data_IF_552047309903
#
_entry.id   IF_552047309903
#
_cell.length_a   1.000
_cell.length_b   1.000
_cell.length_c   1.000
_cell.angle_alpha   90.00
_cell.angle_beta   90.00
_cell.angle_gamma   90.00
#
_symmetry.space_group_name_H-M   'P 1'
#
loop_
_entity.id
_entity.type
_entity.pdbx_description
1 polymer ?
#
# COMPACT_ATOMS: atom_id res chain seq x y z
N UNK A 1 16.43 16.74 -11.36
CA UNK A 1 16.89 15.97 -10.73
C UNK A 1 18.51 15.60 -11.08
N UNK A 2 19.24 15.90 -10.47
CA UNK A 2 20.91 15.65 -10.85
C UNK A 2 21.59 14.96 -10.18
N UNK A 3 22.40 13.70 -10.52
CA UNK A 3 23.30 12.51 -9.78
C UNK A 3 24.42 13.19 -9.55
N UNK A 4 25.56 13.37 -8.54
CA UNK A 4 26.44 14.52 -8.56
C UNK A 4 27.48 13.94 -7.48
N UNK A 5 27.61 12.81 -6.72
CA UNK A 5 28.69 11.88 -6.60
C UNK A 5 29.24 10.80 -6.67
N UNK A 6 29.87 10.09 -7.01
CA UNK A 6 30.36 8.64 -7.19
C UNK A 6 31.23 8.37 -6.33
N UNK A 7 31.10 7.98 -5.09
CA UNK A 7 32.43 7.57 -4.42
C UNK A 7 32.05 5.89 -4.40
N UNK A 8 33.01 4.93 -5.85
CA UNK A 8 32.99 3.66 -5.27
C UNK A 8 33.48 2.82 -4.01
N UNK A 9 32.60 2.35 -3.35
CA UNK A 9 32.81 2.40 -1.98
C UNK A 9 33.25 1.24 -1.73
N UNK A 10 32.76 -0.08 -3.07
CA UNK A 10 33.57 -1.39 -2.80
C UNK A 10 32.27 -2.47 -4.31
N UNK A 11 33.19 -3.32 -4.16
CA UNK A 11 32.97 -4.13 -5.51
C UNK A 11 31.71 -4.18 -6.06
N UNK A 12 30.83 -3.93 -4.93
CA UNK A 12 29.02 -4.18 -5.29
C UNK A 12 28.47 -3.24 -5.18
N UNK A 13 28.35 -1.92 -4.25
CA UNK A 13 27.77 -1.04 -3.65
C UNK A 13 28.59 0.51 -4.43
N UNK A 14 27.42 1.22 -4.77
CA UNK A 14 28.09 2.49 -5.17
C UNK A 14 26.98 3.49 -3.90
N UNK A 15 27.68 4.52 -3.59
CA UNK A 15 27.05 6.06 -2.87
C UNK A 15 27.18 6.50 -3.98
N UNK A 16 25.27 7.49 -4.05
CA UNK A 16 25.33 8.71 -4.46
C UNK A 16 24.99 9.77 -4.17
N UNK A 17 25.14 11.14 -4.36
CA UNK A 17 23.91 12.16 -3.99
C UNK A 17 23.13 12.43 -5.38
N UNK A 18 22.05 12.54 -4.88
CA UNK A 18 20.91 13.65 -5.55
C UNK A 18 20.33 14.31 -5.22
N UNK A 19 20.59 16.14 -5.83
CA UNK A 19 19.85 16.90 -5.67
C UNK A 19 18.64 17.47 -6.70
N UNK A 20 17.31 17.75 -5.95
CA UNK A 20 16.13 18.01 -6.51
C UNK A 20 16.26 19.69 -6.74
N UNK A 21 15.02 19.95 -7.63
CA UNK A 21 14.74 20.89 -7.67
C UNK A 21 15.06 22.32 -7.34
N UNK A 22 14.01 21.81 -5.72
CA UNK A 22 14.40 23.14 -4.68
C UNK A 22 15.49 23.40 -4.09
N UNK A 23 16.37 22.20 -4.57
CA UNK A 23 17.63 22.09 -3.49
C UNK A 23 17.69 21.12 -2.21
N UNK A 24 16.48 20.43 -2.37
CA UNK A 24 16.68 19.34 -1.42
C UNK A 24 17.69 18.02 -1.68
N UNK A 25 18.11 17.39 -1.02
CA UNK A 25 19.60 16.52 -1.10
C UNK A 25 18.78 15.27 -0.55
N UNK A 26 19.27 13.99 -1.63
CA UNK A 26 19.24 12.94 -0.73
C UNK A 26 20.42 12.04 -0.94
N UNK A 27 20.92 11.10 0.07
CA UNK A 27 22.51 10.43 -0.12
C UNK A 27 21.69 9.05 -0.06
N UNK A 28 22.63 7.89 -1.38
CA UNK A 28 21.84 6.64 -1.75
C UNK A 28 22.97 5.81 -1.66
N UNK A 29 22.41 4.57 -1.20
CA UNK A 29 23.61 3.82 -1.18
C UNK A 29 22.38 2.26 -1.93
N UNK A 30 23.65 2.64 -3.21
CA UNK A 30 22.81 1.28 -4.07
C UNK A 30 23.55 -0.44 -4.69
N UNK A 31 23.34 -0.80 -5.02
CA UNK A 31 23.85 -2.29 -5.51
C UNK A 31 23.92 -1.61 -7.12
N UNK A 32 25.20 -1.70 -7.62
CA UNK A 32 25.68 -0.80 -9.04
C UNK A 32 25.28 -1.66 -10.34
N UNK A 33 24.01 -3.21 -10.10
CA UNK A 33 23.25 -3.45 -10.94
C UNK A 33 21.98 -2.86 -11.16
N UNK A 34 21.92 -1.91 -9.60
CA UNK A 34 20.33 -1.26 -10.07
C UNK A 34 20.57 0.34 -10.97
N UNK A 35 21.69 0.63 -11.07
CA UNK A 35 21.94 2.01 -11.32
C UNK A 35 21.30 2.29 -12.41
N UNK A 36 21.17 1.56 -13.94
CA UNK A 36 21.28 1.98 -14.76
C UNK A 36 19.14 1.72 -14.86
N UNK A 37 18.90 0.81 -14.11
CA UNK A 37 17.40 0.84 -14.22
C UNK A 37 16.65 2.23 -13.30
N UNK A 38 17.14 3.16 -12.71
CA UNK A 38 16.93 4.44 -11.81
C UNK A 38 16.39 5.61 -13.20
N UNK A 39 15.48 6.37 -12.60
CA UNK A 39 15.03 7.91 -13.69
C UNK A 39 16.05 8.10 -13.89
N UNK A 40 16.65 8.35 -15.10
CA UNK A 40 18.05 9.21 -16.17
C UNK A 40 17.97 10.75 -14.96
N UNK A 41 19.04 11.44 -14.49
CA UNK A 41 18.74 12.54 -14.16
C UNK A 41 18.28 13.54 -15.40
N UNK A 42 17.37 13.64 -15.86
CA UNK A 42 16.72 14.71 -16.78
C UNK A 42 17.09 16.40 -16.46
N UNK A 43 17.50 17.11 -17.14
CA UNK A 43 17.99 18.64 -16.93
C UNK A 43 16.36 18.96 -17.15
N UNK A 44 15.42 18.44 -17.78
CA UNK A 44 14.08 19.25 -18.14
C UNK A 44 12.97 18.67 -16.94
N UNK A 45 12.63 19.36 -16.27
CA UNK A 45 11.53 19.02 -15.16
C UNK A 45 10.33 18.24 -16.00
N UNK A 46 10.13 17.20 -15.56
CA UNK A 46 9.08 16.13 -16.00
C UNK A 46 7.91 17.13 -16.64
N UNK A 47 7.84 16.78 -18.17
CA UNK A 47 7.03 17.79 -19.30
C UNK A 47 5.39 17.48 -18.73
N UNK A 48 5.07 17.43 -18.23
CA UNK A 48 3.52 17.14 -16.87
C UNK A 48 4.24 17.79 -15.85
N UNK A 49 4.01 19.05 -15.58
CA UNK A 49 3.48 19.35 -14.06
C UNK A 49 2.93 18.94 -13.10
N UNK A 50 3.49 17.97 -11.74
CA UNK A 50 2.68 17.18 -11.40
C UNK A 50 1.69 18.03 -11.01
N UNK A 51 0.49 17.09 -10.98
CA UNK A 51 -1.11 17.62 -11.28
C UNK A 51 -1.16 18.16 -9.94
N UNK A 52 -2.08 19.10 -9.76
CA UNK A 52 -2.66 19.69 -8.48
C UNK A 52 -2.41 18.71 -7.21
N UNK A 53 -2.70 17.75 -7.40
CA UNK A 53 -2.58 16.40 -6.53
C UNK A 53 -1.84 16.20 -5.61
N UNK A 54 -0.43 16.64 -5.98
CA UNK A 54 1.22 15.81 -5.99
C UNK A 54 1.75 16.89 -5.36
N UNK A 55 1.04 18.35 -4.97
CA UNK A 55 1.93 19.39 -3.72
C UNK A 55 1.13 19.26 -2.57
N UNK A 56 2.48 18.91 -2.13
CA UNK A 56 1.93 19.07 -0.54
C UNK A 56 0.84 20.70 -0.37
N UNK A 57 -0.33 20.14 0.53
CA UNK A 57 -0.70 20.92 0.98
C UNK A 57 -0.40 22.47 1.47
N UNK A 58 -0.56 23.68 1.45
CA UNK A 58 -0.22 25.10 2.50
C UNK A 58 -1.62 25.11 2.88
N UNK A 59 -1.07 25.86 4.19
CA UNK A 59 -0.25 25.53 5.23
C UNK A 59 -0.31 23.94 5.27
N UNK A 60 0.65 23.06 5.73
CA UNK A 60 0.31 21.66 5.88
C UNK A 60 -0.62 21.33 6.54
N UNK A 61 -1.56 20.24 7.01
CA UNK A 61 -2.53 20.06 7.11
C UNK A 61 -2.65 19.34 8.55
N UNK A 62 -0.92 18.96 9.42
CA UNK A 62 -0.23 18.89 10.23
C UNK A 62 0.45 19.41 11.10
N UNK A 63 0.53 19.20 12.48
CA UNK A 63 2.45 19.79 12.77
C UNK A 63 2.79 18.59 13.32
N UNK A 64 4.28 19.06 14.15
CA UNK A 64 5.02 17.80 14.83
C UNK A 64 5.10 18.23 15.64
N UNK A 65 5.02 17.50 16.84
CA UNK A 65 5.08 17.45 18.67
C UNK A 65 5.24 16.41 19.09
N UNK A 66 5.46 16.31 20.38
CA UNK A 66 5.85 15.23 21.52
C UNK A 66 4.18 14.59 21.50
N UNK A 67 4.89 13.63 20.96
CA UNK A 67 2.94 12.42 21.46
C UNK A 67 3.62 11.76 22.92
N UNK A 68 4.25 12.38 23.96
CA UNK A 68 3.95 11.84 25.20
C UNK A 68 5.40 10.59 25.39
N UNK A 69 5.18 10.37 26.53
CA UNK A 69 6.38 9.23 27.14
C UNK A 69 6.17 8.01 26.21
N UNK A 70 7.81 7.93 25.85
CA UNK A 70 8.10 6.71 25.08
C UNK A 70 7.82 6.87 23.57
N UNK A 71 7.26 7.72 23.07
CA UNK A 71 6.71 8.04 21.86
C UNK A 71 7.75 8.59 21.02
N UNK A 72 8.58 9.48 21.60
CA UNK A 72 9.17 10.52 20.78
C UNK A 72 8.25 11.68 20.14
N UNK A 73 8.91 12.01 19.03
CA UNK A 73 7.84 13.37 17.67
C UNK A 73 6.86 12.43 17.35
N UNK A 74 5.62 12.62 16.81
CA UNK A 74 4.59 12.28 16.60
C UNK A 74 4.03 13.84 15.89
N UNK A 75 3.42 12.93 14.70
CA UNK A 75 2.62 14.24 13.79
C UNK A 75 1.30 13.75 13.93
N UNK A 76 0.48 15.08 14.02
CA UNK A 76 -0.56 15.75 14.04
C UNK A 76 -1.39 16.60 13.19
N UNK A 77 -2.92 16.22 13.08
CA UNK A 77 -3.87 16.59 12.13
C UNK A 77 -3.96 18.26 12.35
N UNK A 78 -3.56 19.34 12.08
CA UNK A 78 -4.43 20.49 12.37
C UNK A 78 -5.77 21.15 12.32
N UNK A 79 -5.95 20.29 10.85
CA UNK A 79 -7.42 20.64 10.60
C UNK A 79 -7.75 19.18 10.03
N UNK A 80 -9.31 18.82 9.98
CA UNK A 80 -10.05 17.84 9.44
C UNK A 80 -9.52 17.43 8.21
N UNK A 81 -9.04 16.48 7.81
CA UNK A 81 -8.55 15.91 6.61
C UNK A 81 -9.29 14.49 6.22
N UNK A 82 -10.14 14.90 4.95
CA UNK A 82 -11.08 13.79 3.96
C UNK A 82 -9.97 12.56 4.13
N UNK A 83 -11.04 11.47 3.61
CA UNK A 83 -10.32 10.06 3.32
C UNK A 83 -9.92 10.23 2.05
N UNK A 84 -8.57 9.69 1.65
CA UNK A 84 -7.59 9.70 0.86
C UNK A 84 -7.25 11.31 0.33
N UNK A 85 -7.22 12.00 1.24
CA UNK A 85 -6.96 13.54 0.74
C UNK A 85 -5.06 13.26 0.95
N UNK A 86 -4.51 13.93 -0.40
CA UNK A 86 -3.13 14.26 0.29
C UNK A 86 -2.64 14.59 1.76
N UNK A 87 -1.73 14.57 2.36
CA UNK A 87 -1.15 15.20 3.84
C UNK A 87 0.64 15.79 3.12
N UNK A 88 1.14 14.62 2.37
CA UNK A 88 2.66 15.45 2.07
C UNK A 88 3.18 14.79 1.25
N UNK A 89 3.41 15.70 0.27
CA UNK A 89 4.66 14.66 -0.74
C UNK A 89 6.17 15.00 -0.32
N UNK A 90 7.42 14.74 0.09
CA UNK A 90 8.30 14.26 0.51
C UNK A 90 9.38 13.24 -0.43
N UNK A 91 10.56 14.25 -0.77
CA UNK A 91 11.88 13.11 -1.48
C UNK A 91 12.54 12.62 0.04
N UNK A 92 13.23 11.68 -0.33
CA UNK A 92 14.39 10.68 0.94
C UNK A 92 15.43 11.76 1.23
N UNK A 93 15.32 11.65 2.38
CA UNK A 93 17.11 12.07 2.78
C UNK A 93 17.80 10.68 2.62
N UNK A 94 17.66 9.72 2.87
CA UNK A 94 18.28 8.59 3.03
C UNK A 94 17.84 7.62 2.14
N UNK A 95 18.31 6.91 1.38
CA UNK A 95 18.02 5.81 0.42
C UNK A 95 18.94 4.27 0.46
N UNK A 96 18.77 3.06 1.37
CA UNK A 96 19.36 1.95 1.40
C UNK A 96 19.00 0.88 1.29
N UNK A 97 20.07 0.07 1.49
CA UNK A 97 18.86 -1.59 1.31
C UNK A 97 18.63 -1.69 3.11
N UNK A 98 17.15 -2.37 3.00
CA UNK A 98 16.06 -2.51 3.73
C UNK A 98 16.99 -3.61 5.08
N UNK A 99 18.40 -4.63 4.37
CA UNK A 99 18.49 -5.64 5.44
C UNK A 99 20.29 -5.58 5.14
N UNK A 100 21.06 -5.89 6.31
CA UNK A 100 22.27 -6.04 5.38
C UNK A 100 22.51 -6.92 4.77
N UNK A 101 22.79 -7.23 3.27
CA UNK A 101 23.11 -8.56 2.27
C UNK A 101 24.04 -9.29 2.94
N UNK A 102 24.01 -10.57 3.02
CA UNK A 102 24.26 -11.49 3.79
C UNK A 102 25.39 -12.26 2.69
N UNK A 103 25.66 -11.62 1.75
CA UNK A 103 26.50 -11.83 0.65
C UNK A 103 27.71 -10.92 0.47
N UNK A 104 27.56 -9.57 1.34
CA UNK A 104 28.29 -8.46 1.55
C UNK A 104 29.68 -8.65 2.72
N UNK A 105 30.93 -8.74 2.81
CA UNK A 105 31.68 -8.49 3.95
C UNK A 105 31.44 -7.82 4.57
N UNK A 106 31.58 -7.68 6.12
CA UNK A 106 31.26 -6.69 6.98
C UNK A 106 32.33 -5.34 6.74
N UNK A 107 33.49 -5.40 6.20
CA UNK A 107 34.53 -4.84 5.99
C UNK A 107 33.87 -3.44 4.55
N UNK A 108 33.21 -3.98 3.78
CA UNK A 108 32.61 -3.80 2.58
C UNK A 108 31.58 -2.91 2.97
N UNK A 109 30.64 -3.28 3.94
CA UNK A 109 28.97 -3.01 4.58
C UNK A 109 29.97 -1.41 5.26
N UNK A 110 30.42 -1.44 6.42
CA UNK A 110 31.84 -0.68 6.83
C UNK A 110 31.60 0.05 5.90
N UNK A 111 32.78 0.30 4.68
CA UNK A 111 33.33 1.01 3.75
C UNK A 111 32.09 1.68 2.93
N UNK A 112 30.95 1.39 2.61
CA UNK A 112 29.51 1.88 2.04
C UNK A 112 29.17 2.62 3.07
N UNK A 113 28.58 2.32 3.69
CA UNK A 113 28.17 3.46 5.01
C UNK A 113 28.61 4.47 5.45
N UNK A 114 29.93 4.34 5.70
CA UNK A 114 30.88 5.56 6.03
C UNK A 114 30.92 6.69 4.93
N UNK A 115 30.75 6.38 3.64
CA UNK A 115 31.08 6.93 2.47
C UNK A 115 29.39 7.67 2.53
N UNK A 116 28.68 6.71 2.77
CA UNK A 116 26.59 7.78 2.71
C UNK A 116 26.81 8.46 3.40
N UNK A 117 27.62 8.55 4.89
CA UNK A 117 27.38 9.75 6.19
C UNK A 117 28.38 10.76 5.30
N UNK A 118 29.43 10.89 4.54
CA UNK A 118 30.25 11.91 3.61
C UNK A 118 29.38 12.84 2.77
N UNK A 119 28.49 11.74 1.98
CA UNK A 119 27.83 12.47 0.88
C UNK A 119 26.24 13.23 1.51
N UNK A 120 26.17 12.51 2.51
CA UNK A 120 24.47 13.24 3.17
C UNK A 120 25.26 14.93 3.93
N UNK A 121 24.14 15.37 3.20
CA UNK A 121 24.10 16.96 4.00
C UNK A 121 24.09 17.58 4.88
N UNK A 122 24.44 18.12 5.54
CA UNK A 122 24.38 18.69 6.60
C UNK A 122 23.10 18.98 7.19
N UNK A 123 22.09 19.61 6.87
CA UNK A 123 20.10 20.18 6.61
C UNK A 123 19.85 18.54 6.61
N UNK A 124 19.47 17.76 5.86
CA UNK A 124 18.80 16.31 5.98
C UNK A 124 19.57 15.71 7.20
N UNK A 125 20.67 15.91 7.53
CA UNK A 125 21.29 14.75 8.64
C UNK A 125 21.02 15.38 9.76
N UNK A 126 20.69 16.50 10.11
CA UNK A 126 20.64 17.20 11.25
C UNK A 126 18.78 16.37 11.24
N UNK A 127 18.24 16.60 10.47
CA UNK A 127 17.04 16.33 10.28
C UNK A 127 16.73 14.68 11.21
N UNK A 128 17.40 14.04 10.39
CA UNK A 128 17.29 12.32 10.34
C UNK A 128 18.14 12.20 12.33
N UNK A 129 19.03 12.80 12.42
CA UNK A 129 19.95 12.46 13.28
C UNK A 129 18.65 12.97 14.76
N UNK A 130 17.92 13.37 14.70
CA UNK A 130 16.25 13.67 15.85
C UNK A 130 15.38 12.57 15.78
N UNK A 131 15.64 11.90 15.04
CA UNK A 131 14.98 10.22 14.57
C UNK A 131 14.90 9.46 16.22
N UNK A 132 14.50 8.33 16.29
CA UNK A 132 14.69 7.11 17.54
C UNK A 132 15.61 6.43 16.68
N UNK A 133 16.73 5.65 17.39
CA UNK A 133 17.44 4.99 16.64
C UNK A 133 17.16 3.64 17.82
N UNK A 134 16.67 2.61 17.47
CA UNK A 134 17.01 1.29 18.31
C UNK A 134 18.06 0.31 18.35
N UNK A 135 18.37 0.58 16.84
CA UNK A 135 19.80 0.09 16.74
C UNK A 135 20.96 0.86 17.08
N UNK A 136 21.77 1.55 17.84
CA UNK A 136 22.97 2.08 18.24
C UNK A 136 24.29 1.60 17.64
N UNK A 137 25.44 2.45 17.33
CA UNK A 137 26.69 2.15 17.36
C UNK A 137 27.24 0.81 18.30
N UNK A 138 27.43 -0.22 17.70
CA UNK A 138 28.29 -0.95 19.18
C UNK A 138 27.98 -1.74 19.87
N UNK A 139 26.02 -1.43 19.65
CA UNK A 139 25.35 -2.86 20.12
C UNK A 139 25.43 -3.96 18.87
N UNK A 140 25.74 -5.17 20.04
CA UNK A 140 25.67 -6.60 18.71
C UNK A 140 24.07 -6.99 19.33
N UNK A 141 24.04 -7.75 18.57
CA UNK A 141 22.35 -8.22 18.57
C UNK A 141 20.87 -7.57 18.75
N UNK A 142 20.61 -6.84 17.91
CA UNK A 142 19.53 -6.33 17.68
C UNK A 142 18.65 -7.91 17.37
N UNK A 143 17.72 -7.64 18.10
CA UNK A 143 16.64 -8.96 18.44
C UNK A 143 15.95 -8.98 17.48
N UNK A 144 16.54 -9.66 16.46
CA UNK A 144 16.21 -10.12 15.31
C UNK A 144 15.78 -12.02 15.76
N UNK A 145 14.76 -12.76 15.25
CA UNK A 145 14.46 -14.30 15.59
C UNK A 145 15.61 -14.84 14.80
N UNK A 146 16.26 -15.76 15.35
CA UNK A 146 17.38 -16.57 15.44
C UNK A 146 17.71 -17.70 13.80
N UNK A 147 18.28 -16.37 13.11
CA UNK A 147 18.53 -17.00 11.92
C UNK A 147 19.18 -16.05 10.95
N UNK A 148 19.33 -14.69 11.11
CA UNK A 148 19.71 -13.64 10.34
C UNK A 148 20.51 -12.83 11.16
N UNK A 149 22.18 -12.84 10.88
CA UNK A 149 22.91 -12.42 12.19
C UNK A 149 22.81 -10.66 11.40
N UNK A 150 22.00 -10.15 12.91
CA UNK A 150 22.38 -8.63 12.51
C UNK A 150 23.89 -8.16 13.40
N UNK A 151 24.70 -7.96 12.86
CA UNK A 151 26.30 -7.36 13.14
C UNK A 151 25.49 -6.21 13.45
N UNK A 152 26.44 -5.33 14.86
CA UNK A 152 26.82 -4.12 14.98
C UNK A 152 26.09 -3.33 14.11
N UNK A 153 25.53 -2.15 14.22
CA UNK A 153 25.82 -0.77 13.51
C UNK A 153 27.10 0.28 13.54
N UNK A 154 27.51 0.59 12.35
CA UNK A 154 28.65 0.97 12.48
C UNK A 154 28.72 2.17 12.01
N UNK A 155 27.33 3.05 11.85
CA UNK A 155 27.21 4.52 12.14
C UNK A 155 26.24 4.70 12.54
N UNK A 156 25.37 6.35 13.28
CA UNK A 156 24.35 6.33 13.44
C UNK A 156 23.26 6.39 12.31
N UNK A 157 23.60 7.06 11.21
CA UNK A 157 22.78 6.69 9.77
C UNK A 157 22.66 5.76 9.36
N UNK A 158 23.26 4.29 9.82
CA UNK A 158 23.32 3.02 9.15
C UNK A 158 21.73 2.76 10.54
N UNK A 159 21.91 2.46 11.72
CA UNK A 159 20.96 2.35 12.59
C UNK A 159 19.66 3.13 12.84
N UNK A 160 19.37 4.10 12.25
CA UNK A 160 18.74 5.23 11.90
C UNK A 160 17.81 5.05 10.35
N UNK A 161 18.62 4.21 9.87
CA UNK A 161 17.85 3.77 8.14
C UNK A 161 17.17 2.94 8.48
N UNK A 162 17.86 1.71 9.66
CA UNK A 162 17.22 0.49 9.53
C UNK A 162 15.91 0.47 10.68
N UNK A 163 15.84 1.56 11.71
CA UNK A 163 14.62 1.91 12.85
C UNK A 163 13.63 2.58 12.10
N UNK A 164 14.51 3.51 11.00
CA UNK A 164 12.73 4.20 10.59
C UNK A 164 12.73 4.08 8.74
N UNK A 165 13.34 3.51 7.65
CA UNK A 165 13.34 3.43 6.89
C UNK A 165 12.22 2.60 6.68
N UNK A 166 10.91 3.75 5.36
CA UNK A 166 10.29 3.17 4.80
C UNK A 166 10.18 2.19 3.95
N UNK A 167 9.55 0.68 3.81
CA UNK A 167 10.11 0.13 2.10
C UNK A 167 9.97 0.88 0.91
N UNK A 168 10.54 0.85 0.14
CA UNK A 168 10.39 1.64 -1.26
C UNK A 168 10.47 0.73 -2.48
N UNK A 169 9.90 0.55 -3.54
CA UNK A 169 9.76 -0.26 -4.75
C UNK A 169 10.65 0.71 -5.90
N UNK A 170 11.90 -0.12 -6.19
CA UNK A 170 12.96 0.12 -6.80
C UNK A 170 12.67 -1.02 -7.93
N UNK A 171 13.35 -0.63 -9.41
CA UNK A 171 13.27 -1.85 -10.43
C UNK A 171 14.78 -2.28 -10.53
N UNK A 172 14.50 -3.76 -10.79
CA UNK A 172 15.77 -4.44 -10.10
C UNK A 172 15.83 -5.40 -11.74
N UNK A 173 16.78 -6.21 -11.89
CA UNK A 173 17.41 -6.95 -12.79
C UNK A 173 17.26 -8.43 -12.51
N UNK A 174 16.77 -8.48 -13.61
CA UNK A 174 16.22 -10.17 -13.92
C UNK A 174 16.85 -10.74 -12.44
N UNK A 175 18.29 -10.64 -13.02
CA UNK A 175 19.41 -11.38 -11.80
C UNK A 175 19.43 -11.66 -10.89
N UNK A 176 18.88 -10.70 -9.75
CA UNK A 176 19.11 -10.09 -8.50
C UNK A 176 17.69 -10.90 -8.00
N UNK A 177 17.68 -12.69 -7.92
CA UNK A 177 16.44 -13.05 -7.40
C UNK A 177 16.42 -13.06 -6.05
N UNK A 178 16.90 -12.55 -5.13
CA UNK A 178 16.53 -12.57 -3.56
C UNK A 178 15.67 -11.75 -3.39
N UNK A 179 14.91 -12.13 -2.19
CA UNK A 179 13.83 -11.21 -1.72
C UNK A 179 14.70 -9.81 -0.90
N UNK A 180 15.60 -10.34 -0.03
CA UNK A 180 16.52 -9.46 0.72
C UNK A 180 17.45 -8.92 -0.62
N UNK A 181 17.69 -8.56 -1.88
CA UNK A 181 18.37 -8.01 -2.49
C UNK A 181 17.36 -7.11 -2.81
N UNK A 182 16.12 -7.53 -3.23
CA UNK A 182 15.52 -6.33 -3.75
C UNK A 182 14.59 -5.08 -2.75
N UNK A 183 15.26 -5.71 -1.25
CA UNK A 183 14.61 -4.59 -0.56
C UNK A 183 15.24 -3.65 -0.11
N UNK A 184 14.70 -2.25 -0.04
CA UNK A 184 15.18 -0.79 -0.18
C UNK A 184 13.94 -0.13 1.05
N UNK A 185 15.22 0.62 1.58
CA UNK A 185 14.24 1.30 2.64
C UNK A 185 15.03 3.10 2.11
N UNK A 186 13.69 3.67 2.08
CA UNK A 186 14.06 5.26 2.30
C UNK A 186 13.55 6.24 3.12
N UNK A 187 14.57 6.91 3.78
CA UNK A 187 14.21 8.01 5.24
C UNK A 187 13.81 9.50 5.30
N UNK A 188 12.82 9.29 5.50
CA UNK A 188 11.66 11.10 4.92
C UNK A 188 11.94 11.34 6.45
N UNK A 189 12.18 13.07 6.63
CA UNK A 189 12.82 13.76 7.57
C UNK A 189 11.64 13.84 8.43
N UNK A 190 10.34 13.93 7.33
CA UNK A 190 8.77 14.58 7.89
C UNK A 190 7.66 13.19 8.13
N UNK A 191 7.53 12.41 6.83
CA UNK A 191 7.29 11.36 6.83
C UNK A 191 7.03 10.30 7.91
N UNK A 192 8.43 9.83 8.21
CA UNK A 192 8.72 9.44 9.49
C UNK A 192 8.62 9.33 10.43
N UNK A 193 7.91 11.03 10.67
CA UNK A 193 7.57 11.20 11.85
C UNK A 193 6.18 10.76 12.40
N UNK A 194 5.04 9.77 11.42
CA UNK A 194 3.94 9.37 11.58
C UNK A 194 4.35 7.58 12.58
N UNK A 195 3.75 8.00 13.49
CA UNK A 195 3.94 6.74 15.05
C UNK A 195 3.26 5.72 14.28
N UNK A 196 3.35 4.33 14.81
CA UNK A 196 2.58 3.52 14.88
C UNK A 196 1.57 3.21 15.31
N UNK A 197 0.63 2.77 14.46
CA UNK A 197 -0.74 2.36 14.65
C UNK A 197 -1.52 0.65 14.44
N UNK A 198 -1.49 0.04 14.82
CA UNK A 198 -2.23 -1.49 14.51
C UNK A 198 -3.26 -1.51 13.31
N UNK A 199 -4.18 -0.19 13.87
CA UNK A 199 -5.54 0.58 12.59
C UNK A 199 -4.93 1.81 12.15
N UNK A 200 -4.09 2.05 11.27
CA UNK A 200 -3.48 3.49 11.41
C UNK A 200 -4.75 3.91 10.38
N UNK A 201 -4.80 5.26 10.07
CA UNK A 201 -4.92 6.32 9.66
C UNK A 201 -4.26 7.20 8.24
N UNK A 202 -3.70 6.74 8.19
CA UNK A 202 -2.43 7.15 6.89
C UNK A 202 -1.68 5.86 6.59
N UNK A 203 -1.31 6.22 5.02
CA UNK A 203 -0.05 5.27 4.76
C UNK A 203 0.53 6.13 3.46
N UNK A 204 1.18 5.59 3.29
CA UNK A 204 2.73 6.26 2.03
C UNK A 204 2.61 5.37 0.89
N UNK A 205 2.59 6.20 -0.29
CA UNK A 205 2.82 5.93 -1.65
C UNK A 205 3.94 6.07 -2.47
N UNK A 206 5.25 5.43 -2.81
CA UNK A 206 6.22 5.40 -3.01
C UNK A 206 5.84 5.76 -4.86
N UNK A 207 6.57 6.93 -5.42
CA UNK A 207 6.68 7.15 -6.66
C UNK A 207 8.02 7.42 -7.47
N UNK A 208 8.69 6.24 -7.95
CA UNK A 208 9.94 6.14 -8.80
C UNK A 208 10.04 7.02 -9.47
N UNK A 209 9.57 7.68 -10.64
CA UNK A 209 9.24 8.35 -11.62
C UNK A 209 9.60 9.84 -11.46
N UNK A 210 9.22 10.53 -9.88
CA UNK A 210 9.83 11.68 -9.06
C UNK A 210 10.40 11.47 -8.13
N UNK A 211 11.03 10.04 -7.61
CA UNK A 211 11.50 9.73 -6.58
C UNK A 211 11.41 10.60 -5.35
N UNK A 212 9.42 10.41 -4.68
CA UNK A 212 9.12 11.30 -3.48
C UNK A 212 8.28 9.73 -3.23
N UNK A 213 7.63 9.97 -1.75
CA UNK A 213 6.57 9.97 -1.43
C UNK A 213 5.24 10.56 -1.10
N UNK A 214 4.35 10.00 -1.33
CA UNK A 214 3.38 10.63 -0.87
C UNK A 214 2.56 9.96 0.30
N UNK A 215 2.27 10.27 1.44
CA UNK A 215 1.67 10.62 2.76
C UNK A 215 0.05 11.43 1.92
N UNK A 216 -1.05 9.74 2.46
CA UNK A 216 -2.64 10.16 2.14
C UNK A 216 -2.97 9.61 3.40
N UNK A 217 -4.30 9.99 3.76
CA UNK A 217 -5.43 9.49 4.62
C UNK A 217 -5.94 8.29 4.21
N UNK A 218 -5.75 7.25 5.22
CA UNK A 218 -6.91 6.01 4.96
C UNK A 218 -8.88 6.12 4.99
N UNK A 219 -8.74 7.51 6.30
CA UNK A 219 -9.91 7.56 6.82
C UNK A 219 -10.20 8.56 6.84
N UNK A 220 -11.58 9.14 7.57
CA UNK A 220 -11.14 10.65 8.19
C UNK A 220 -10.24 10.89 9.22
N UNK A 221 -9.56 11.73 9.24
CA UNK A 221 -8.60 12.40 10.46
C UNK A 221 -9.02 13.48 11.09
N UNK A 222 -9.75 13.57 12.22
CA UNK A 222 -10.13 14.57 12.88
C UNK A 222 -9.00 15.63 13.43
N UNK A 223 -8.93 17.05 13.86
CA UNK A 223 -8.33 18.18 14.25
C UNK A 223 -7.84 17.64 15.52
N UNK A 224 -6.15 17.87 15.66
CA UNK A 224 -5.35 17.36 16.95
C UNK A 224 -5.70 15.31 17.27
N UNK A 225 -5.97 14.88 15.95
CA UNK A 225 -5.61 13.24 15.90
C UNK A 225 -4.66 13.50 15.28
N UNK A 226 -3.69 11.66 15.65
CA UNK A 226 -2.46 11.24 15.55
C UNK A 226 -2.49 10.50 14.21
N UNK A 227 -1.54 11.21 13.36
CA UNK A 227 -1.59 10.41 11.79
C UNK A 227 -0.55 9.74 12.08
N UNK A 228 -0.97 8.41 11.91
CA UNK A 228 -0.16 7.13 12.48
C UNK A 228 0.00 5.99 10.94
N UNK A 229 1.13 5.67 10.72
CA UNK A 229 1.05 4.42 9.94
C UNK A 229 1.16 3.30 10.40
N UNK A 230 1.16 1.86 9.59
CA UNK A 230 1.51 0.76 10.39
C UNK A 230 3.11 0.44 9.77
N UNK A 231 3.75 -0.42 11.12
CA UNK A 231 5.35 -0.61 11.06
C UNK A 231 5.40 -2.24 10.82
N UNK A 232 3.88 -3.04 11.22
CA UNK A 232 4.33 -4.80 10.64
C UNK A 232 2.88 -4.89 10.23
N UNK A 233 2.48 -5.68 9.32
CA UNK A 233 1.41 -6.08 8.72
C UNK A 233 -0.09 -6.10 9.51
N UNK A 234 -0.64 -5.44 9.52
CA UNK A 234 -1.79 -5.16 10.51
C UNK A 234 -2.52 -6.46 10.77
N UNK A 235 -2.92 -7.51 9.55
CA UNK A 235 -3.65 -8.94 9.51
C UNK A 235 -3.00 -9.74 10.60
N UNK A 236 -1.84 -9.79 10.96
CA UNK A 236 -1.30 -10.46 11.75
C UNK A 236 -2.12 -10.41 13.22
N UNK A 237 -1.94 -12.06 14.16
CA UNK A 237 -2.57 -11.45 15.52
C UNK A 237 -1.54 -10.56 16.28
N UNK A 238 -2.40 -10.24 17.34
CA UNK A 238 -1.33 -9.12 18.04
C UNK A 238 -0.25 -9.44 19.05
N UNK A 239 -0.33 -11.08 19.35
CA UNK A 239 1.12 -11.33 19.60
C UNK A 239 2.17 -10.77 18.71
N UNK A 240 2.03 -11.93 17.41
CA UNK A 240 2.91 -11.28 16.64
C UNK A 240 3.14 -10.21 16.48
N UNK A 241 1.96 -9.08 16.10
CA UNK A 241 2.45 -7.46 15.73
C UNK A 241 3.29 -6.91 16.88
N UNK A 242 3.35 -7.28 18.16
CA UNK A 242 3.89 -6.82 19.41
C UNK A 242 4.85 -7.53 19.27
N UNK A 243 5.83 -8.30 19.45
CA UNK A 243 7.00 -9.43 19.55
C UNK A 243 7.56 -8.71 17.91
N UNK A 244 6.81 -8.82 16.87
CA UNK A 244 7.69 -7.78 16.00
C UNK A 244 7.94 -6.34 15.89
N UNK A 245 7.31 -5.76 16.99
CA UNK A 245 7.45 -4.18 17.27
C UNK A 245 8.61 -3.88 18.29
N UNK A 246 8.23 -4.68 19.24
CA UNK A 246 9.29 -4.89 20.31
C UNK A 246 10.96 -5.51 19.77
N UNK A 247 10.95 -5.87 19.02
CA UNK A 247 12.11 -6.89 18.04
C UNK A 247 13.19 -6.22 17.13
N UNK A 248 11.97 -4.89 16.24
CA UNK A 248 12.43 -4.19 15.56
C UNK A 248 12.07 -2.56 16.08
N UNK A 249 11.76 -2.70 16.84
CA UNK A 249 11.15 -0.91 16.81
C UNK A 249 12.03 -0.50 18.57
N UNK A 250 12.02 -1.70 18.95
CA UNK A 250 11.71 -1.43 20.74
C UNK A 250 10.78 -0.94 21.77
N UNK A 251 9.52 -0.77 20.97
CA UNK A 251 8.76 -0.56 22.11
C UNK A 251 7.42 -1.58 21.78
N UNK A 252 6.54 -1.36 22.86
CA UNK A 252 5.45 -2.24 23.01
C UNK A 252 4.28 -1.10 22.51
N UNK A 253 3.06 -1.63 21.28
CA UNK A 253 2.13 -1.21 21.16
C UNK A 253 0.78 -0.64 22.23
N UNK A 254 0.73 0.15 22.08
CA UNK A 254 -0.47 0.44 22.92
C UNK A 254 -2.16 1.09 22.17
N UNK A 255 -1.95 0.89 20.89
CA UNK A 255 -3.17 1.22 20.04
C UNK A 255 -3.92 0.68 20.53
N UNK A 256 -5.40 1.09 20.17
CA UNK A 256 -6.92 0.48 20.56
C UNK A 256 -7.01 -1.03 20.27
N UNK A 257 -6.21 -1.42 19.11
CA UNK A 257 -6.39 -2.81 18.48
C UNK A 257 -5.65 -3.89 18.95
N UNK A 258 -4.13 -3.26 20.01
CA UNK A 258 -3.67 -4.38 20.80
C UNK A 258 -4.23 -4.16 22.15
N UNK A 259 -4.66 -3.14 22.91
CA UNK A 259 -4.90 -2.58 24.48
C UNK A 259 -6.63 -3.63 24.77
N UNK A 260 -6.75 -4.48 23.89
CA UNK A 260 -8.31 -4.64 23.75
C UNK A 260 -8.39 -6.03 25.04
N UNK A 261 -9.57 -6.51 25.76
CA UNK A 261 -10.06 -7.00 26.72
C UNK A 261 -9.29 -8.94 26.23
N UNK A 262 -9.21 -9.83 26.58
CA UNK A 262 -8.43 -11.03 26.20
C UNK A 262 -9.18 -11.44 25.43
N UNK A 263 -10.96 -11.46 25.62
CA UNK A 263 -11.88 -12.16 24.61
C UNK A 263 -12.30 -11.09 23.53
N UNK A 264 -11.98 -9.77 23.46
CA UNK A 264 -12.29 -8.98 22.49
C UNK A 264 -11.13 -8.98 21.48
N UNK A 265 -9.86 -9.42 22.17
CA UNK A 265 -8.59 -9.38 20.69
C UNK A 265 -8.15 -11.12 20.64
N UNK A 266 -9.25 -11.40 20.98
CA UNK A 266 -9.02 -13.16 20.25
C UNK A 266 -9.98 -13.07 19.18
N UNK A 267 -11.27 -11.86 19.42
CA UNK A 267 -12.21 -12.00 18.19
C UNK A 267 -11.55 -11.25 17.10
N UNK A 268 -10.53 -9.81 17.16
CA UNK A 268 -10.43 -9.15 16.27
C UNK A 268 -8.92 -9.75 15.41
N UNK A 269 -8.27 -10.67 16.52
CA UNK A 269 -7.38 -11.24 15.67
C UNK A 269 -8.05 -12.68 14.75
N UNK A 270 -9.15 -13.01 15.04
CA UNK A 270 -9.65 -14.13 14.18
C UNK A 270 -10.24 -13.12 13.04
N UNK A 271 -10.80 -12.19 13.27
CA UNK A 271 -11.28 -11.07 11.96
C UNK A 271 -10.09 -10.85 10.90
N UNK A 272 -9.46 -10.18 11.70
CA UNK A 272 -7.87 -9.73 11.06
C UNK A 272 -7.24 -11.11 10.35
N UNK A 273 -7.12 -12.43 10.85
CA UNK A 273 -6.80 -13.35 10.07
C UNK A 273 -7.91 -13.65 8.70
N UNK A 274 -9.50 -13.50 8.77
CA UNK A 274 -9.76 -13.57 8.25
C UNK A 274 -9.49 -12.92 7.07
N UNK A 275 -9.40 -11.26 7.32
CA UNK A 275 -9.45 -10.50 5.61
C UNK A 275 -7.78 -10.76 5.46
N UNK A 276 -7.00 -11.62 5.90
CA UNK A 276 -5.46 -11.81 5.57
C UNK A 276 -6.07 -13.16 4.20
N UNK A 277 -6.66 -13.96 4.90
CA UNK A 277 -6.86 -15.23 3.88
C UNK A 277 -8.09 -15.22 3.38
N UNK A 278 -8.61 -13.96 2.87
CA UNK A 278 -9.96 -13.60 2.21
C UNK A 278 -10.08 -13.98 0.80
N UNK A 279 -8.99 -14.15 0.41
CA UNK A 279 -8.92 -15.10 -0.87
C UNK A 279 -9.13 -16.28 -1.53
N UNK A 280 -8.90 -16.60 -0.45
CA UNK A 280 -8.76 -18.19 0.36
C UNK A 280 -10.25 -18.87 0.33
N UNK A 281 -11.02 -18.49 0.92
CA UNK A 281 -12.54 -18.64 1.10
C UNK A 281 -13.16 -17.93 0.64
N UNK A 282 -13.09 -16.77 -0.22
CA UNK A 282 -14.29 -16.66 -0.53
C UNK A 282 -14.00 -16.23 -2.05
N UNK A 283 -15.31 -16.52 -3.35
CA UNK A 283 -15.25 -16.06 -4.81
C UNK A 283 -14.61 -14.86 -4.72
N UNK A 284 -13.67 -14.31 -5.71
CA UNK A 284 -13.00 -13.28 -6.28
C UNK A 284 -13.85 -13.14 -7.50
N UNK A 285 -13.74 -11.88 -7.86
CA UNK A 285 -14.80 -11.39 -9.27
C UNK A 285 -14.34 -12.53 -10.48
N UNK A 286 -12.68 -12.57 -10.64
CA UNK A 286 -12.25 -13.26 -12.00
C UNK A 286 -12.70 -14.10 -12.18
N UNK A 287 -12.94 -15.23 -11.40
CA UNK A 287 -13.44 -16.76 -11.06
C UNK A 287 -15.17 -16.07 -11.10
N UNK A 288 -15.86 -15.45 -10.45
CA UNK A 288 -17.35 -15.66 -10.22
C UNK A 288 -17.67 -14.42 -11.90
N UNK A 289 -17.58 -14.08 -12.07
CA UNK A 289 -18.23 -13.33 -12.86
C UNK A 289 -18.50 -14.33 -14.29
N UNK A 290 -18.12 -15.18 -14.77
CA UNK A 290 -18.33 -16.28 -15.77
C UNK A 290 -19.21 -17.43 -15.28
N UNK A 291 -19.20 -17.62 -13.92
CA UNK A 291 -19.73 -18.41 -12.99
C UNK A 291 -21.33 -18.32 -12.96
N UNK A 292 -22.06 -18.65 -13.97
CA UNK A 292 -23.59 -18.32 -13.51
C UNK A 292 -24.28 -19.56 -13.04
N UNK A 293 -23.26 -20.54 -12.40
CA UNK A 293 -24.31 -21.27 -11.76
C UNK A 293 -24.16 -20.93 -10.19
N UNK A 294 -23.29 -20.02 -9.54
CA UNK A 294 -23.37 -18.84 -8.32
C UNK A 294 -24.67 -17.98 -8.65
N UNK A 295 -24.92 -17.39 -7.32
CA UNK A 295 -25.25 -15.86 -6.97
C UNK A 295 -24.98 -15.08 -7.79
N UNK A 296 -26.00 -14.19 -7.93
CA UNK A 296 -25.22 -12.65 -8.26
C UNK A 296 -24.74 -11.86 -7.53
N UNK A 297 -25.17 -11.95 -6.31
CA UNK A 297 -24.62 -11.25 -4.93
C UNK A 297 -23.43 -11.92 -4.30
N UNK A 298 -23.04 -12.95 -4.88
CA UNK A 298 -22.46 -14.16 -4.46
C UNK A 298 -20.61 -13.06 -4.11
N UNK A 299 -20.03 -12.70 -4.51
CA UNK A 299 -19.05 -11.70 -4.88
C UNK A 299 -19.31 -10.30 -4.13
N UNK A 300 -20.29 -9.97 -4.17
CA UNK A 300 -20.91 -8.61 -3.91
C UNK A 300 -21.24 -8.50 -2.10
N UNK A 301 -22.00 -9.57 -1.32
CA UNK A 301 -22.08 -10.25 -0.17
C UNK A 301 -20.79 -10.21 0.53
N UNK A 302 -19.57 -10.65 0.01
CA UNK A 302 -18.23 -11.01 0.52
C UNK A 302 -17.25 -10.03 0.34
N UNK A 303 -18.02 -9.15 -0.39
CA UNK A 303 -16.92 -7.59 -0.53
C UNK A 303 -17.37 -6.55 0.94
N UNK A 304 -18.70 -6.91 0.81
CA UNK A 304 -19.71 -5.91 1.87
C UNK A 304 -19.43 -6.67 3.42
N UNK A 305 -19.29 -7.74 3.59
CA UNK A 305 -18.49 -8.24 4.61
C UNK A 305 -17.16 -7.92 5.13
N UNK A 306 -16.29 -8.10 4.07
CA UNK A 306 -14.96 -7.64 4.22
C UNK A 306 -14.99 -6.15 4.53
N UNK A 307 -15.56 -5.50 3.94
CA UNK A 307 -15.45 -3.93 4.06
C UNK A 307 -16.11 -3.94 5.77
N UNK A 308 -16.88 -4.56 6.29
CA UNK A 308 -17.37 -4.27 7.76
C UNK A 308 -16.16 -4.54 8.61
N UNK A 309 -15.91 -5.38 8.14
CA UNK A 309 -14.36 -6.18 8.97
C UNK A 309 -13.33 -5.10 8.95
N UNK A 310 -13.04 -4.69 7.52
CA UNK A 310 -12.00 -3.23 7.44
C UNK A 310 -12.45 -2.07 8.18
N UNK A 311 -13.37 -1.60 8.99
CA UNK A 311 -13.74 -0.70 9.41
C UNK A 311 -13.84 -1.01 10.50
N UNK A 312 -14.30 -2.24 11.07
CA UNK A 312 -14.19 -2.59 12.59
C UNK A 312 -12.82 -2.60 12.83
N UNK A 313 -11.78 -3.46 12.66
CA UNK A 313 -10.48 -3.25 12.91
C UNK A 313 -9.68 -1.94 12.21
N UNK A 314 -10.11 -1.16 11.82
CA UNK A 314 -9.12 -0.08 11.15
C UNK A 314 -8.21 0.08 10.46
N UNK A 315 -8.30 -1.14 9.23
CA UNK A 315 -7.58 -2.23 8.24
C UNK A 315 -7.79 -1.00 7.17
N UNK A 316 -7.85 0.42 6.91
CA UNK A 316 -8.54 1.34 6.16
C UNK A 316 -7.81 0.74 5.17
N UNK A 317 -6.79 0.46 4.54
CA UNK A 317 -5.89 0.45 3.56
C UNK A 317 -6.21 -0.39 3.17
N UNK A 318 -6.61 -1.70 3.50
CA UNK A 318 -7.62 -2.63 2.41
C UNK A 318 -8.48 -2.17 1.88
N UNK A 319 -9.55 -1.08 1.97
CA UNK A 319 -10.85 -0.78 1.29
C UNK A 319 -10.56 -0.97 -0.19
N UNK A 320 -9.50 -0.27 -0.88
CA UNK A 320 -9.49 -0.01 -2.15
C UNK A 320 -9.81 -1.65 -2.84
N UNK A 321 -9.40 -2.78 -2.46
CA UNK A 321 -9.36 -3.95 -3.02
C UNK A 321 -10.70 -4.70 -3.10
N UNK A 322 -11.61 -4.22 -2.07
CA UNK A 322 -13.00 -4.79 -2.48
C UNK A 322 -13.88 -4.02 -3.15
N UNK A 323 -14.14 -2.22 -2.82
CA UNK A 323 -14.19 -1.53 -3.69
C UNK A 323 -14.26 -1.52 -4.89
N UNK A 324 -12.92 -1.66 -5.36
CA UNK A 324 -12.41 -2.28 -6.98
C UNK A 324 -13.14 -3.20 -7.22
N UNK A 325 -13.54 -4.43 -6.21
CA UNK A 325 -13.96 -6.20 -6.88
C UNK A 325 -15.84 -5.64 -6.92
N UNK A 326 -16.20 -4.69 -5.86
CA UNK A 326 -17.59 -4.19 -6.42
C UNK A 326 -18.17 -3.63 -7.71
N UNK A 327 -17.07 -2.34 -7.84
CA UNK A 327 -17.44 -1.81 -9.07
C UNK A 327 -17.49 -2.67 -10.12
N UNK A 328 -16.25 -3.52 -10.41
CA UNK A 328 -16.10 -4.60 -11.03
C UNK A 328 -17.02 -5.32 -11.15
N UNK A 329 -18.10 -6.20 -10.23
CA UNK A 329 -18.84 -6.89 -9.95
C UNK A 329 -20.40 -6.10 -10.80
N UNK A 330 -20.88 -4.75 -10.11
CA UNK A 330 -21.88 -3.95 -10.63
C UNK A 330 -21.88 -3.74 -12.16
N UNK A 331 -20.48 -3.07 -12.52
CA UNK A 331 -20.68 -3.31 -14.14
C UNK A 331 -20.98 -4.61 -14.88
N UNK A 332 -20.61 -5.19 -14.37
CA UNK A 332 -21.11 -7.09 -15.12
C UNK A 332 -22.04 -7.37 -15.10
N UNK A 333 -22.81 -6.58 -14.05
CA UNK A 333 -24.32 -7.05 -14.05
C UNK A 333 -25.38 -5.34 -14.65
N UNK A 334 -24.45 -4.65 -14.87
CA UNK A 334 -25.21 -3.47 -15.76
C UNK A 334 -25.87 -2.56 -14.87
N UNK A 335 -25.78 -2.61 -13.44
CA UNK A 335 -26.49 -1.84 -11.93
C UNK A 335 -25.86 -0.72 -11.77
N UNK A 336 -26.24 0.23 -12.85
CA UNK A 336 -25.55 1.82 -13.31
C UNK A 336 -25.74 2.48 -12.05
N UNK A 337 -26.88 2.32 -10.90
CA UNK A 337 -26.80 3.12 -9.76
C UNK A 337 -25.51 2.83 -8.99
N UNK A 338 -25.81 1.83 -8.56
CA UNK A 338 -24.80 0.88 -7.02
C UNK A 338 -22.97 1.20 -7.64
N UNK A 339 -22.53 1.07 -9.30
CA UNK A 339 -21.71 1.13 -10.25
C UNK A 339 -21.02 2.54 -10.02
N UNK A 340 -22.11 3.61 -10.09
CA UNK A 340 -21.68 5.15 -9.87
C UNK A 340 -21.71 5.29 -8.38
N UNK A 341 -22.15 4.64 -7.51
CA UNK A 341 -22.08 5.16 -5.90
C UNK A 341 -20.67 4.76 -5.70
N UNK A 342 -20.19 3.55 -5.96
CA UNK A 342 -19.23 2.66 -5.35
C UNK A 342 -17.35 3.14 -6.10
N UNK A 343 -17.90 3.69 -7.38
CA UNK A 343 -17.03 3.81 -8.02
C UNK A 343 -16.32 5.40 -7.49
N UNK A 344 -17.71 6.16 -7.56
CA UNK A 344 -17.19 7.57 -6.46
C UNK A 344 -16.29 7.26 -5.25
N UNK A 345 -16.50 6.69 -4.33
CA UNK A 345 -15.60 5.83 -3.02
C UNK A 345 -14.23 5.64 -3.42
N UNK A 346 -14.03 4.56 -4.97
CA UNK A 346 -13.16 4.36 -5.46
C UNK A 346 -12.25 5.30 -5.52
N UNK A 347 -12.69 6.35 -6.50
CA UNK A 347 -12.28 7.69 -6.99
C UNK A 347 -11.51 8.49 -5.61
N UNK A 348 -12.61 8.83 -4.76
CA UNK A 348 -11.97 9.35 -3.42
C UNK A 348 -10.99 8.63 -2.56
N UNK A 349 -10.79 6.98 -2.46
CA UNK A 349 -9.54 6.71 -1.82
C UNK A 349 -8.27 6.36 -2.54
N UNK A 350 -8.33 6.30 -4.20
CA UNK A 350 -7.28 5.87 -4.62
C UNK A 350 -6.78 6.79 -5.32
N UNK A 351 -6.90 8.26 -5.33
CA UNK A 351 -7.02 9.72 -6.07
C UNK A 351 -5.20 9.86 -5.78
N UNK A 352 -4.49 9.48 -4.76
CA UNK A 352 -3.78 9.33 -4.41
C UNK A 352 -2.72 7.96 -4.18
N UNK A 353 -3.68 6.92 -3.51
CA UNK A 353 -2.65 5.94 -3.67
C UNK A 353 -2.63 5.21 -4.29
N UNK A 354 -3.58 5.26 -5.97
CA UNK A 354 -4.01 4.63 -7.04
C UNK A 354 -4.40 4.82 -8.25
N UNK A 355 -3.70 6.24 -9.15
CA UNK A 355 -4.54 6.75 -9.76
C UNK A 355 -4.91 6.06 -10.78
N UNK A 356 -3.68 4.79 -10.99
CA UNK A 356 -3.92 3.91 -12.20
C UNK A 356 -5.33 3.00 -12.23
N UNK A 357 -5.33 2.36 -10.90
CA UNK A 357 -7.20 1.61 -10.98
C UNK A 357 -8.33 2.96 -10.99
N UNK A 358 -8.16 3.98 -10.71
CA UNK A 358 -9.52 5.36 -11.01
C UNK A 358 -9.14 5.01 -12.62
N UNK A 359 -8.30 5.20 -13.15
CA UNK A 359 -8.30 5.41 -14.34
C UNK A 359 -8.56 4.49 -15.55
N UNK A 360 -8.09 3.17 -14.92
CA UNK A 360 -8.82 2.10 -15.79
C UNK A 360 -10.41 1.53 -15.30
N UNK A 361 -10.55 1.35 -13.85
CA UNK A 361 -11.93 1.10 -13.36
C UNK A 361 -12.89 1.83 -13.56
N UNK A 362 -12.65 3.06 -13.02
CA UNK A 362 -13.68 4.31 -13.30
C UNK A 362 -14.05 4.53 -14.95
N UNK A 363 -12.76 4.51 -15.65
CA UNK A 363 -12.80 4.74 -17.22
C UNK A 363 -13.35 3.51 -17.65
N UNK A 364 -13.25 2.48 -18.00
CA UNK A 364 -14.24 1.33 -18.50
C UNK A 364 -15.18 0.94 -18.25
N UNK A 365 -15.72 1.55 -16.56
CA UNK A 365 -17.49 1.51 -16.52
C UNK A 365 -17.80 2.70 -17.03
N UNK A 366 -17.31 4.13 -16.69
CA UNK A 366 -18.41 4.91 -17.85
C UNK A 366 -18.21 4.63 -19.51
N UNK A 367 -17.18 3.96 -19.89
CA UNK A 367 -17.16 3.74 -21.25
C UNK A 367 -18.37 2.76 -21.58
N UNK A 368 -18.04 1.53 -20.91
CA UNK A 368 -19.19 0.35 -20.96
C UNK A 368 -21.04 0.87 -20.50
N UNK A 369 -20.90 1.74 -19.57
CA UNK A 369 -22.37 2.46 -19.60
C UNK A 369 -22.91 3.43 -21.11
N UNK A 370 -21.71 4.38 -21.45
CA UNK A 370 -22.08 5.15 -22.81
C UNK A 370 -22.64 3.93 -24.03
N UNK A 371 -21.38 2.81 -23.77
CA UNK A 371 -21.70 1.94 -25.23
C UNK A 371 -21.19 0.63 -24.90
N UNK A 372 -21.97 -0.39 -24.35
CA UNK A 372 -21.61 -1.44 -23.91
C UNK A 372 -20.80 -2.34 -25.20
N UNK A 373 -20.85 -2.23 -26.36
CA UNK A 373 -20.27 -3.04 -27.34
C UNK A 373 -18.29 -2.63 -27.25
N UNK A 374 -18.54 -1.28 -26.26
CA UNK A 374 -16.72 -1.12 -26.03
C UNK A 374 -16.31 -2.10 -25.01
N UNK A 375 -17.18 -2.12 -23.95
CA UNK A 375 -16.78 -2.58 -22.64
C UNK A 375 -17.80 -4.18 -23.11
N UNK A 376 -17.21 -5.00 -23.45
CA UNK A 376 -17.96 -6.19 -23.29
C UNK A 376 -18.70 -6.87 -22.23
N UNK A 377 -18.13 -6.92 -21.21
CA UNK A 377 -18.27 -7.62 -19.70
C UNK A 377 -19.35 -6.67 -19.00
N UNK A 378 -19.61 -5.28 -19.83
CA UNK A 378 -20.48 -4.68 -18.83
C UNK A 378 -22.01 -5.51 -19.34
N UNK A 379 -22.92 -4.94 -18.37
CA UNK A 379 -24.76 -5.85 -17.98
C UNK A 379 -23.89 -7.26 -18.67
N UNK A 380 -23.07 -8.10 -18.65
CA UNK A 380 -22.54 -8.83 -19.28
C UNK A 380 -23.69 -10.42 -18.76
N UNK A 381 -23.46 -10.43 -17.74
CA UNK A 381 -24.28 -11.23 -16.40
C UNK A 381 -25.54 -11.40 -16.42
N UNK A 382 -26.66 -9.98 -16.54
CA UNK A 382 -27.73 -9.80 -17.05
C UNK A 382 -28.15 -10.32 -18.28
N UNK A 383 -27.73 -10.13 -19.53
CA UNK A 383 -28.04 -10.47 -20.27
C UNK A 383 -27.48 -12.11 -20.49
N UNK A 384 -26.95 -12.90 -20.08
CA UNK A 384 -27.14 -14.26 -19.52
C UNK A 384 -27.85 -14.68 -19.12
N UNK A 385 -28.12 -14.00 -18.13
CA UNK A 385 -29.84 -14.62 -17.16
C UNK A 385 -30.77 -14.67 -17.90
N UNK A 386 -31.06 -13.02 -18.67
CA UNK A 386 -32.30 -12.95 -19.68
C UNK A 386 -32.36 -14.49 -20.47
N UNK A 387 -31.44 -14.78 -20.99
CA UNK A 387 -31.19 -15.92 -21.96
C UNK A 387 -31.42 -17.25 -21.62
N UNK A 388 -30.99 -17.38 -20.43
CA UNK A 388 -31.39 -18.18 -19.68
C UNK A 388 -32.39 -18.79 -19.38
N UNK A 389 -33.39 -17.55 -18.38
CA UNK A 389 -34.45 -17.64 -18.16
C UNK A 389 -35.38 -18.12 -19.44
N UNK A 390 -35.43 -17.16 -20.74
CA UNK A 390 -36.03 -17.17 -22.02
C UNK A 390 -35.80 -18.88 -22.42
N UNK A 391 -34.43 -19.37 -21.85
CA UNK A 391 -34.46 -20.59 -22.54
C UNK A 391 -35.55 -22.03 -21.70
N UNK A 392 -35.63 -21.57 -20.35
CA UNK A 392 -36.45 -22.22 -19.47
C UNK A 392 -37.86 -21.87 -19.67
N UNK A 393 -38.13 -20.82 -20.44
CA UNK A 393 -39.74 -20.61 -20.85
C UNK A 393 -40.33 -21.28 -21.78
N UNK A 394 -39.09 -21.32 -22.75
CA UNK A 394 -39.16 -22.09 -24.54
C UNK A 394 -39.47 -23.81 -23.90
N UNK A 395 -38.76 -23.83 -22.78
CA UNK A 395 -38.32 -25.23 -22.32
C UNK A 395 -39.91 -26.25 -21.64
N UNK A 396 -40.57 -25.40 -21.03
CA UNK A 396 -41.93 -25.39 -20.14
C UNK A 396 -43.08 -25.20 -21.15
N UNK A 397 -42.79 -24.72 -22.37
CA UNK A 397 -44.24 -23.94 -23.29
C UNK A 397 -45.17 -25.34 -23.09
N UNK A 398 -45.88 -24.93 -23.01
CA UNK A 398 -47.47 -25.96 -22.81
C UNK A 398 -47.26 -27.26 -23.77
N UNK A 399 -47.55 -28.38 -22.60
CA UNK A 399 -47.57 -29.92 -23.78
C UNK A 399 -48.06 -29.78 -25.19
N UNK A 400 -47.66 -30.21 -25.86
CA UNK A 400 -48.13 -30.19 -27.01
C UNK A 400 -50.01 -30.82 -27.01
N UNK A 401 -51.00 -30.66 -27.27
CA UNK A 401 -52.19 -30.41 -27.43
C UNK A 401 -52.06 -32.36 -27.81
N UNK A 402 -52.80 -32.67 -26.79
CA UNK A 402 -52.55 -34.47 -26.66
C UNK A 402 -53.81 -34.95 -27.23
N UNK A 403 -55.00 -33.91 -27.26
CA UNK A 403 -56.59 -34.10 -28.10
C UNK A 403 -56.36 -34.73 -29.70
N UNK A 404 -55.48 -34.00 -30.23
CA UNK A 404 -54.88 -34.10 -31.57
C UNK A 404 -54.78 -35.13 -32.13
N UNK A 405 -54.59 -36.11 -31.59
CA UNK A 405 -54.68 -38.08 -31.91
C UNK A 405 -55.74 -38.82 -32.05
N UNK A 406 -56.65 -38.57 -31.19
CA UNK A 406 -58.15 -39.10 -31.22
C UNK A 406 -59.40 -38.15 -32.17
N UNK A 407 -59.47 -38.39 -33.06
CA UNK A 407 -60.72 -38.35 -34.35
C UNK A 407 -61.18 -39.54 -34.33
N UNK A 408 -62.52 -39.65 -33.76
CA UNK A 408 -63.51 -40.84 -33.47
C UNK A 408 -64.56 -40.82 -35.07
N UNK A 409 -63.93 -41.17 -36.08
CA UNK A 409 -64.70 -41.44 -36.83
C UNK A 409 -63.70 -41.80 -38.11
N UNK A 410 -64.11 -43.27 -38.26
CA UNK A 410 -64.22 -43.95 -39.67
C UNK A 410 -64.66 -45.42 -39.32
N UNK A 411 -66.02 -45.98 -39.66
CA UNK A 411 -66.29 -46.92 -40.02
C UNK A 411 -66.13 -47.25 -41.25
#
# INVERSE_FOLDING_TARGET
MEWTSTTDTSTRFTVHKLTFTKGEECAILLDKRILPLLPPASPSPPTALPSQSHRTPHPPPFEIKDAGPGKGLGMFATRAIPAGALILVEHPAIVTPGHAPQSLAPADRTAAYRALSTVLSEGPKAGILGMSNCRPVGVEGGQGEEGEGEGECLTPEEGIAWTNGTTIGLTFPDEMRGKEEREYGAVFVVINRSNHSCGPNAAHKWDLPTFSASLYALRPIAPGEEITMTYTPPTLPSTFRIAHLQSHYSFTCLCPHCTLPPQLQATSDASRARLRDWHLHHPGYAKWWRDLARADDAVITACLEALELVEREGVHGMMPLFVEELCRCYAVLGEEGEWRRWAGVLMGLCEVADPGVVREVVGEGMEGMRDVRRVRRWGWRRVQRMQMNGRKRRVHGDPPDVEAYFSPTLF
#
